data_IF_994778729561
#
_entry.id   IF_994778729561
#
_cell.length_a   1.000
_cell.length_b   1.000
_cell.length_c   1.000
_cell.angle_alpha   90.00
_cell.angle_beta   90.00
_cell.angle_gamma   90.00
#
_symmetry.space_group_name_H-M   'P 1'
#
loop_
_entity.id
_entity.type
_entity.pdbx_description
1 polymer ?
#
# COMPACT_ATOMS: atom_id res chain seq x y z
N UNK A 1 7.89 -5.36 -6.75
CA UNK A 1 7.84 -6.69 -5.47
C UNK A 1 6.03 -6.71 -5.02
N UNK A 2 5.43 -5.88 -4.17
CA UNK A 2 4.34 -6.04 -3.96
C UNK A 2 3.07 -6.11 -4.97
N UNK A 3 3.49 -5.42 -6.41
CA UNK A 3 2.59 -5.61 -7.29
C UNK A 3 2.50 -6.81 -7.78
N UNK A 4 3.67 -7.27 -7.97
CA UNK A 4 4.43 -8.45 -8.57
C UNK A 4 3.62 -9.50 -8.19
N UNK A 5 3.67 -9.39 -6.69
CA UNK A 5 2.88 -10.73 -5.77
C UNK A 5 1.32 -10.38 -5.65
N UNK A 6 0.95 -9.48 -5.54
CA UNK A 6 -0.38 -9.26 -6.12
C UNK A 6 -1.02 -9.57 -7.13
N UNK A 7 -0.70 -9.39 -8.49
CA UNK A 7 -0.93 -9.69 -9.41
C UNK A 7 -0.97 -11.38 -9.86
N UNK A 8 0.26 -11.98 -9.52
CA UNK A 8 0.22 -13.57 -9.50
C UNK A 8 -0.46 -14.65 -8.65
N UNK A 9 -0.95 -13.22 -7.60
CA UNK A 9 -1.73 -14.39 -6.03
C UNK A 9 -3.33 -13.79 -5.93
N UNK A 10 -3.34 -12.23 -6.54
CA UNK A 10 -4.73 -12.19 -6.40
C UNK A 10 -6.42 -12.92 -7.38
N UNK A 11 -7.34 -13.32 -7.00
CA UNK A 11 -7.44 -13.29 -5.17
C UNK A 11 -6.67 -14.20 -4.14
N UNK A 12 -5.98 -13.79 -3.22
CA UNK A 12 -5.43 -14.59 -2.37
C UNK A 12 -6.73 -15.34 -1.72
N UNK A 13 -6.14 -16.60 -1.32
CA UNK A 13 -6.92 -17.43 0.00
C UNK A 13 -6.43 -17.57 1.23
N UNK A 14 -4.89 -17.04 1.41
CA UNK A 14 -4.33 -17.13 2.54
C UNK A 14 -4.03 -15.82 3.37
N UNK A 15 -4.19 -15.70 4.77
CA UNK A 15 -3.57 -13.96 5.11
C UNK A 15 -2.00 -14.20 4.75
N UNK A 16 -1.88 -12.89 4.92
CA UNK A 16 -0.75 -12.62 4.97
C UNK A 16 0.14 -11.96 5.84
N UNK A 17 1.62 -11.56 6.79
CA UNK A 17 1.86 -10.45 7.21
C UNK A 17 2.84 -10.06 6.72
N UNK A 18 3.01 -9.03 6.41
CA UNK A 18 3.90 -7.64 5.59
C UNK A 18 5.06 -6.74 6.39
N UNK A 19 5.62 -7.16 6.04
CA UNK A 19 7.06 -6.29 6.68
C UNK A 19 7.89 -5.50 5.12
N UNK A 20 7.63 -4.52 5.00
CA UNK A 20 7.97 -3.24 4.14
C UNK A 20 8.83 -2.25 4.81
N UNK A 21 9.59 -1.73 4.02
CA UNK A 21 10.49 -0.40 4.69
C UNK A 21 9.54 0.94 4.65
N UNK A 22 9.30 0.91 3.58
CA UNK A 22 8.33 2.00 3.23
C UNK A 22 6.74 1.81 2.77
N UNK A 23 5.75 2.48 3.43
CA UNK A 23 4.40 2.31 3.42
C UNK A 23 3.18 3.40 2.97
N UNK A 24 3.11 3.40 1.59
CA UNK A 24 2.25 4.73 1.03
C UNK A 24 0.75 3.89 1.08
N UNK A 25 -0.11 4.84 1.02
CA UNK A 25 -1.64 4.32 0.10
C UNK A 25 -1.64 3.63 -0.62
N UNK A 26 -0.99 3.42 -1.86
CA UNK A 26 -0.65 2.93 -2.87
C UNK A 26 -0.53 1.53 -2.38
N UNK A 27 0.73 0.82 -1.62
CA UNK A 27 0.95 -0.35 -0.78
C UNK A 27 -0.23 -0.64 0.17
N UNK A 28 -1.36 0.23 0.79
CA UNK A 28 -2.04 -0.30 1.37
C UNK A 28 -3.40 -0.16 0.40
N UNK A 29 -3.65 0.05 -0.04
CA UNK A 29 -4.70 -0.36 -1.36
C UNK A 29 -4.36 -1.80 -1.49
N UNK A 30 -3.11 -2.22 -1.95
CA UNK A 30 -3.02 -3.83 -2.43
C UNK A 30 -2.69 -4.28 -1.04
N UNK A 31 -2.70 -4.28 -0.07
CA UNK A 31 -2.40 -4.75 1.12
C UNK A 31 -3.79 -5.76 1.27
N UNK A 32 -4.49 -4.70 0.96
CA UNK A 32 -6.38 -5.56 1.41
C UNK A 32 -6.03 -6.58 0.44
N UNK A 33 -6.24 -6.62 -0.63
CA UNK A 33 -6.11 -7.64 -2.19
C UNK A 33 -4.83 -8.80 -1.67
N UNK A 34 -3.95 -8.84 -1.22
CA UNK A 34 -2.58 -9.49 -0.48
C UNK A 34 -3.45 -10.33 0.45
N UNK A 35 -4.71 -10.38 0.85
CA UNK A 35 -5.35 -10.28 2.49
C UNK A 35 -3.93 -10.24 3.59
N UNK A 36 -3.91 -8.77 3.21
CA UNK A 36 -2.87 -8.63 4.28
C UNK A 36 -3.69 -8.59 5.81
N UNK A 37 -3.13 -9.30 7.05
CA UNK A 37 -3.74 -8.30 8.41
C UNK A 37 -2.94 -8.26 9.16
N UNK A 38 -1.75 -7.59 8.79
CA UNK A 38 -0.24 -6.86 9.54
C UNK A 38 0.24 -6.25 8.68
N UNK A 39 0.95 -5.39 8.90
CA UNK A 39 1.93 -4.41 8.26
C UNK A 39 2.80 -3.87 9.20
N UNK A 40 3.74 -4.39 9.13
CA UNK A 40 5.67 -3.85 9.79
C UNK A 40 6.41 -3.09 8.76
N UNK A 41 6.38 -1.35 8.98
CA UNK A 41 7.08 -0.31 8.51
C UNK A 41 7.93 -0.14 9.38
N UNK A 42 9.06 0.75 8.56
CA UNK A 42 9.91 2.01 9.74
C UNK A 42 9.00 3.01 9.22
N UNK A 43 8.67 3.04 8.29
CA UNK A 43 8.19 4.33 7.38
C UNK A 43 6.44 4.27 7.06
N UNK A 44 5.69 5.06 7.50
CA UNK A 44 4.29 5.33 6.86
C UNK A 44 3.90 6.03 6.32
N UNK A 45 2.69 6.26 5.36
CA UNK A 45 2.24 7.73 5.38
C UNK A 45 0.73 7.75 6.09
N UNK A 46 0.51 8.78 6.15
CA UNK A 46 -0.93 9.42 7.01
C UNK A 46 -1.91 8.60 6.17
N UNK A 47 -1.97 8.59 5.41
CA UNK A 47 -3.55 8.27 4.26
C UNK A 47 -3.11 6.73 4.02
N UNK A 48 -1.87 5.88 4.33
CA UNK A 48 -1.46 4.83 4.49
C UNK A 48 -2.61 3.82 5.79
N UNK A 49 -1.89 5.21 6.95
CA UNK A 49 -2.63 5.05 8.30
C UNK A 49 -4.06 4.32 8.10
N UNK A 50 -4.71 5.43 7.62
CA UNK A 50 -5.84 5.74 7.56
C UNK A 50 -6.73 5.10 6.55
N UNK A 51 -6.13 4.24 5.60
CA UNK A 51 -6.61 3.12 4.80
C UNK A 51 -6.67 2.14 5.44
N UNK A 52 -5.23 1.56 5.86
CA UNK A 52 -5.28 0.36 6.55
C UNK A 52 -6.45 0.23 7.78
N UNK A 53 -6.35 0.75 8.57
CA UNK A 53 -7.06 1.10 9.70
C UNK A 53 -8.52 1.19 8.99
N UNK A 54 -9.17 1.52 8.27
CA UNK A 54 -10.38 1.41 6.98
C UNK A 54 -10.76 -0.13 6.97
N UNK A 55 -9.59 -0.50 6.54
CA UNK A 55 -9.42 -2.20 6.19
C UNK A 55 -9.67 -3.13 7.04
N UNK A 56 -9.43 -2.69 8.48
CA UNK A 56 -9.08 -3.72 9.84
C UNK A 56 -7.76 -4.16 9.70
N UNK A 57 -6.85 -3.53 8.55
CA UNK A 57 -5.68 -4.54 8.81
C UNK A 57 -4.80 -3.59 9.80
N UNK A 58 -4.09 -4.22 10.66
CA UNK A 58 -3.24 -3.86 11.69
C UNK A 58 -1.80 -3.06 10.98
N UNK A 59 -0.90 -2.08 11.45
CA UNK A 59 -0.08 -1.25 11.17
C UNK A 59 0.67 -0.95 12.26
N UNK A 60 1.80 -1.36 12.10
CA UNK A 60 2.99 -0.36 13.00
C UNK A 60 4.02 -0.20 11.76
N UNK A 61 3.97 1.63 12.13
CA UNK A 61 4.81 2.30 11.23
C UNK A 61 5.83 2.89 12.96
N UNK A 62 7.12 3.22 12.77
CA UNK A 62 8.17 3.77 13.44
C UNK A 62 8.10 4.99 13.40
N UNK A 63 7.95 5.27 12.02
CA UNK A 63 7.53 6.82 12.05
C UNK A 63 6.70 7.09 10.49
N UNK A 64 5.74 8.63 10.86
CA UNK A 64 4.66 8.74 10.05
C UNK A 64 4.92 9.95 9.09
N UNK A 65 4.29 10.15 8.24
CA UNK A 65 4.80 11.30 7.36
C UNK A 65 3.00 11.84 6.43
N UNK A 66 3.13 13.09 6.20
CA UNK A 66 1.77 13.31 5.40
C UNK A 66 2.04 12.52 3.95
N UNK A 67 2.87 12.30 3.43
CA UNK A 67 2.81 11.01 1.93
C UNK A 67 4.30 11.18 1.72
N UNK A 68 4.08 9.82 1.18
CA UNK A 68 5.49 9.54 0.82
C UNK A 68 6.18 10.02 -0.75
N UNK A 69 7.51 10.33 -0.20
CA UNK A 69 8.24 11.46 -1.85
C UNK A 69 8.63 10.32 -2.61
N UNK A 70 8.84 10.49 -3.84
CA UNK A 70 9.53 10.06 -4.33
C UNK A 70 11.06 9.75 -4.16
N UNK A 71 11.91 9.28 -5.15
CA UNK A 71 13.47 8.74 -4.29
C UNK A 71 14.04 10.02 -4.77
N UNK A 72 13.86 11.23 -4.99
CA UNK A 72 14.79 12.38 -5.15
C UNK A 72 14.29 13.14 -3.99
N UNK A 73 13.15 12.93 -3.32
CA UNK A 73 12.16 13.83 -2.12
C UNK A 73 11.91 14.84 -2.83
N UNK A 74 11.90 15.09 -4.14
CA UNK A 74 11.17 16.69 -4.68
C UNK A 74 9.90 16.73 -5.21
N UNK A 75 9.00 15.45 -4.66
CA UNK A 75 7.31 15.35 -4.92
C UNK A 75 7.08 14.21 -4.40
N UNK A 76 5.78 14.12 -4.43
CA UNK A 76 5.32 13.45 -4.07
C UNK A 76 5.00 11.75 -4.93
N UNK A 77 5.70 10.58 -4.67
CA UNK A 77 5.48 9.49 -4.85
C UNK A 77 4.50 8.95 -6.06
N UNK A 78 5.08 8.76 -7.46
CA UNK A 78 3.71 8.39 -8.30
C UNK A 78 2.90 7.17 -8.50
N UNK A 79 3.18 6.33 -7.38
CA UNK A 79 2.47 5.60 -6.81
C UNK A 79 0.96 6.45 -5.85
N UNK A 80 1.79 6.86 -4.56
CA UNK A 80 1.10 7.22 -3.77
C UNK A 80 -0.04 8.25 -4.49
N UNK A 81 0.23 9.25 -5.41
CA UNK A 81 -0.61 10.22 -6.03
C UNK A 81 -1.45 9.28 -6.64
N UNK A 82 -1.20 8.23 -7.27
CA UNK A 82 -2.06 7.34 -8.13
C UNK A 82 -3.00 7.05 -7.29
N UNK A 83 -3.16 6.62 -6.52
CA UNK A 83 -3.65 5.60 -5.46
C UNK A 83 -4.75 6.55 -4.60
N UNK A 84 -4.58 8.04 -4.85
CA UNK A 84 -5.62 9.15 -4.03
C UNK A 84 -7.04 8.95 -4.82
N UNK A 85 -7.94 8.95 -3.44
CA UNK A 85 -9.34 8.67 -4.19
C UNK A 85 -9.57 7.70 -4.60
N UNK A 86 -8.80 6.19 -5.16
CA UNK A 86 -9.26 4.76 -5.41
C UNK A 86 -9.34 3.82 -4.49
N UNK A 87 -10.10 3.01 -4.79
CA UNK A 87 -10.94 1.98 -3.99
C UNK A 87 -9.69 1.09 -3.97
N UNK A 88 -9.25 0.05 -3.43
CA UNK A 88 -8.30 -1.24 -3.68
C UNK A 88 -8.73 -1.54 -4.58
N UNK A 89 -9.92 -1.86 -5.57
CA UNK A 89 -10.22 -2.66 -6.82
C UNK A 89 -9.75 -1.64 -8.28
N UNK A 90 -9.99 -0.26 -7.73
CA UNK A 90 -9.81 0.73 -8.77
C UNK A 90 -8.51 1.02 -9.32
N UNK A 91 -7.81 0.56 -7.96
CA UNK A 91 -6.10 0.72 -7.58
C UNK A 91 -5.63 -0.47 -8.34
N UNK A 92 -6.22 -0.92 -7.88
CA UNK A 92 -5.17 -2.76 -8.71
C UNK A 92 -5.80 -2.44 -10.55
N UNK A 93 -6.48 -2.74 -11.07
CA UNK A 93 -6.76 -2.68 -12.29
C UNK A 93 -6.13 -1.24 -13.44
N UNK A 94 -6.12 0.03 -12.21
CA UNK A 94 -4.68 0.84 -13.05
C UNK A 94 -3.82 0.25 -12.68
N UNK A 95 -3.07 -0.16 -11.87
CA UNK A 95 -1.55 -1.05 -11.86
C UNK A 95 -1.52 -1.93 -12.86
N UNK A 96 -2.25 -3.10 -13.13
CA UNK A 96 -2.25 -3.89 -13.91
C UNK A 96 -2.30 -3.74 -15.49
N UNK A 97 -3.09 -2.61 -15.62
CA UNK A 97 -2.89 -2.13 -16.83
C UNK A 97 -1.63 -1.65 -17.37
N UNK A 98 -1.28 -0.88 -16.46
CA UNK A 98 0.70 -0.42 -16.30
C UNK A 98 1.95 -1.38 -16.49
N UNK A 99 1.72 -2.31 -15.83
CA UNK A 99 2.66 -3.51 -15.26
C UNK A 99 2.41 -4.88 -16.49
#
# INVERSE_FOLDING_TARGET
>A
PLVDYVIKFAPATGEVLVFDRVVGNAAALLLKLALCTEVWSSLGSERAAQTLSNFGIGYHFVSEVPYILNRQSSDICPFEKLSMGKTADEFYETIKALH
#
